data_IF_551572663670
#
_entry.id   IF_551572663670
#
_cell.length_a   1.000
_cell.length_b   1.000
_cell.length_c   1.000
_cell.angle_alpha   90.00
_cell.angle_beta   90.00
_cell.angle_gamma   90.00
#
_symmetry.space_group_name_H-M   'P 1'
#
loop_
_entity.id
_entity.type
_entity.pdbx_description
1 polymer ?
#
# COMPACT_ATOMS: atom_id res chain seq x y z
N UNK A 1 -9.60 -5.15 -16.36
CA UNK A 1 -8.15 -4.22 -15.67
C UNK A 1 -8.62 -4.10 -14.17
N UNK A 2 -7.86 -5.04 -13.12
CA UNK A 2 -8.00 -5.13 -12.01
C UNK A 2 -6.68 -4.14 -11.52
N UNK A 3 -6.56 -3.80 -10.41
CA UNK A 3 -5.98 -2.70 -9.66
C UNK A 3 -5.83 -3.20 -8.21
N UNK A 4 -4.44 -3.22 -7.43
CA UNK A 4 -4.31 -3.69 -6.22
C UNK A 4 -3.76 -2.00 -5.46
N UNK A 5 -4.54 -1.86 -4.30
CA UNK A 5 -4.01 -0.57 -3.36
C UNK A 5 -3.53 -1.49 -2.02
N UNK A 6 -2.56 -0.24 -1.65
CA UNK A 6 -2.50 -0.61 -0.29
C UNK A 6 -1.80 0.71 0.64
N UNK A 7 -2.83 0.99 1.50
CA UNK A 7 -2.28 2.03 2.42
C UNK A 7 -1.71 1.41 4.01
N UNK A 8 -0.83 1.22 3.82
CA UNK A 8 0.47 0.94 5.30
C UNK A 8 0.54 1.43 5.95
N UNK A 9 -0.18 2.14 7.44
CA UNK A 9 0.16 2.49 8.21
C UNK A 9 1.14 1.96 9.37
N UNK A 10 1.20 2.29 10.65
CA UNK A 10 1.92 2.01 11.77
C UNK A 10 1.18 1.17 12.45
N UNK A 11 -0.30 1.80 12.38
CA UNK A 11 -1.14 0.82 13.17
C UNK A 11 -2.23 0.21 12.95
N UNK A 12 -2.35 0.09 11.25
CA UNK A 12 -3.29 -0.60 10.18
C UNK A 12 -2.83 -0.62 9.30
N UNK A 13 -2.69 -1.95 8.31
CA UNK A 13 -2.15 -1.72 6.87
C UNK A 13 -3.65 -2.31 5.95
N UNK A 14 -4.17 -1.56 5.25
CA UNK A 14 -5.44 -1.20 4.40
C UNK A 14 -5.25 -1.81 3.10
N UNK A 15 -5.74 -2.98 2.50
CA UNK A 15 -5.48 -3.66 1.21
C UNK A 15 -7.15 -3.12 0.31
N UNK A 16 -6.85 -2.57 -0.83
CA UNK A 16 -7.78 -3.02 -1.71
C UNK A 16 -7.59 -3.37 -3.09
N UNK A 17 -8.85 -4.46 -3.60
CA UNK A 17 -8.64 -4.70 -5.10
C UNK A 17 -9.53 -4.00 -5.60
N UNK A 18 -9.69 -3.51 -6.75
CA UNK A 18 -10.73 -2.82 -7.75
C UNK A 18 -10.41 -3.13 -8.84
N UNK A 19 -11.37 -2.83 -9.95
CA UNK A 19 -11.46 -3.31 -11.06
C UNK A 19 -11.55 -1.95 -11.96
N UNK A 20 -11.39 -1.90 -13.69
CA UNK A 20 -11.46 -0.32 -14.10
C UNK A 20 -12.97 0.45 -13.88
N UNK A 21 -13.75 -0.15 -13.44
CA UNK A 21 -15.11 0.26 -12.78
C UNK A 21 -15.25 1.10 -11.71
N UNK A 22 -13.98 1.07 -10.70
CA UNK A 22 -13.78 1.13 -9.51
C UNK A 22 -14.78 0.19 -8.43
N UNK A 23 -15.70 -1.11 -9.32
CA UNK A 23 -15.94 -1.88 -8.00
C UNK A 23 -14.83 -2.62 -7.15
N UNK A 24 -15.63 -2.69 -5.92
CA UNK A 24 -14.59 -3.31 -4.88
C UNK A 24 -14.64 -4.76 -5.47
N UNK A 25 -13.56 -5.88 -5.81
CA UNK A 25 -13.25 -6.58 -5.53
C UNK A 25 -12.90 -7.87 -4.16
N UNK A 26 -12.17 -7.28 -3.51
CA UNK A 26 -11.80 -7.27 -2.22
C UNK A 26 -11.69 -6.46 -1.43
N UNK A 27 -11.21 -6.47 0.10
CA UNK A 27 -10.96 -5.15 1.09
C UNK A 27 -10.77 -6.12 2.46
N UNK A 28 -9.42 -5.96 2.74
CA UNK A 28 -9.20 -6.17 3.75
C UNK A 28 -8.23 -5.21 4.74
N UNK A 29 -8.13 -5.59 6.05
CA UNK A 29 -7.18 -4.90 6.72
C UNK A 29 -6.84 -5.65 7.97
N UNK A 30 -5.26 -5.14 7.68
CA UNK A 30 -4.33 -6.08 8.67
C UNK A 30 -3.54 -5.03 9.59
N UNK A 31 -3.02 -6.25 10.27
CA UNK A 31 -1.99 -4.82 11.48
C UNK A 31 -1.25 -3.86 10.81
N UNK A 32 -0.46 -2.74 11.18
CA UNK A 32 -0.21 -1.95 10.85
C UNK A 32 1.25 -2.43 10.50
N UNK A 33 2.15 -2.26 9.41
CA UNK A 33 3.11 -2.40 8.87
C UNK A 33 4.51 -1.81 9.26
N UNK A 34 4.78 -1.28 10.27
CA UNK A 34 5.71 -1.07 10.85
C UNK A 34 6.89 -0.78 10.80
N UNK A 35 7.87 -1.22 10.06
CA UNK A 35 9.18 -2.00 9.63
C UNK A 35 10.00 -1.85 10.77
N UNK A 36 9.85 -0.57 11.52
CA UNK A 36 10.65 -0.90 13.16
C UNK A 36 10.12 -1.76 14.00
N UNK A 37 9.66 -1.91 14.23
CA UNK A 37 8.78 -3.36 14.43
C UNK A 37 8.43 -4.60 14.61
N UNK A 38 8.65 -4.88 13.21
CA UNK A 38 8.37 -5.95 12.61
C UNK A 38 9.91 -6.51 11.95
N UNK A 39 10.69 -5.82 11.72
CA UNK A 39 12.12 -6.25 11.30
C UNK A 39 11.37 -6.92 9.85
N UNK A 40 12.51 -7.18 9.38
CA UNK A 40 12.55 -7.92 7.76
C UNK A 40 11.99 -8.76 7.81
N UNK A 41 11.98 -10.28 8.43
CA UNK A 41 11.21 -11.47 8.21
C UNK A 41 9.81 -10.85 8.65
N UNK A 42 9.59 -10.34 9.50
CA UNK A 42 7.92 -10.19 10.29
C UNK A 42 7.07 -9.04 9.03
N UNK A 43 8.15 -8.06 8.59
CA UNK A 43 7.36 -7.37 7.36
C UNK A 43 7.12 -8.10 6.17
N UNK A 44 7.92 -8.87 5.43
CA UNK A 44 7.95 -9.73 4.54
C UNK A 44 6.50 -11.00 4.86
N UNK A 45 6.59 -11.51 5.89
CA UNK A 45 5.66 -12.42 6.31
C UNK A 45 3.91 -11.53 6.40
N UNK A 46 3.91 -10.69 6.59
CA UNK A 46 2.91 -9.92 6.51
C UNK A 46 2.30 -9.74 5.05
N UNK A 47 3.29 -8.80 4.20
CA UNK A 47 2.94 -8.96 2.98
C UNK A 47 2.40 -10.08 2.40
N UNK A 48 3.07 -11.19 2.25
CA UNK A 48 2.83 -12.06 1.88
C UNK A 48 1.37 -12.41 1.93
N UNK A 49 1.14 -13.02 3.38
CA UNK A 49 -0.21 -13.46 3.83
C UNK A 49 -1.26 -12.28 3.49
N UNK A 50 -1.15 -10.80 3.67
CA UNK A 50 -1.78 -9.74 2.94
C UNK A 50 -2.33 -10.22 1.99
N UNK A 51 -1.54 -10.29 0.80
CA UNK A 51 -1.85 -10.34 -0.68
C UNK A 51 -2.24 -11.90 -1.04
N UNK A 52 -1.98 -12.80 0.00
CA UNK A 52 -2.56 -14.13 -0.66
C UNK A 52 -4.30 -13.68 0.19
N UNK A 53 -4.01 -13.57 1.34
CA UNK A 53 -5.88 -13.61 1.49
C UNK A 53 -6.47 -12.90 0.95
N UNK A 54 -6.42 -11.66 0.52
CA UNK A 54 -7.49 -10.95 -0.69
C UNK A 54 -7.34 -11.37 -1.68
N UNK A 55 -6.42 -12.30 -2.38
CA UNK A 55 -6.58 -13.17 -3.50
C UNK A 55 -7.42 -14.57 -3.76
N UNK A 56 -6.92 -15.04 -2.46
CA UNK A 56 -8.01 -16.06 -1.95
C UNK A 56 -9.45 -15.49 -1.60
N UNK A 57 -9.42 -14.48 -1.25
CA UNK A 57 -10.94 -13.92 -0.69
C UNK A 57 -11.63 -13.35 -2.50
N UNK A 58 -11.14 -13.08 -3.32
CA UNK A 58 -11.63 -12.15 -4.70
C UNK A 58 -11.37 -13.40 -5.55
N UNK A 59 -11.03 -14.80 -5.57
CA UNK A 59 -10.81 -15.71 -6.56
C UNK A 59 -9.88 -15.00 -7.68
N UNK A 60 -9.08 -13.98 -6.98
CA UNK A 60 -8.22 -13.49 -8.27
C UNK A 60 -7.12 -14.08 -8.38
N UNK A 61 -5.80 -14.31 -9.13
CA UNK A 61 -4.82 -14.64 -9.38
C UNK A 61 -3.79 -13.30 -9.66
N UNK A 62 -2.52 -13.54 -9.23
CA UNK A 62 -1.64 -12.26 -9.32
C UNK A 62 -1.15 -11.78 -10.80
N UNK A 63 -1.52 -12.83 -11.85
CA UNK A 63 -1.30 -12.34 -13.18
C UNK A 63 -1.97 -11.49 -13.16
N UNK A 64 -3.44 -11.57 -12.89
CA UNK A 64 -4.51 -10.72 -13.29
C UNK A 64 -4.60 -9.06 -12.54
N UNK A 65 -3.81 -8.87 -11.88
CA UNK A 65 -3.59 -7.40 -11.28
C UNK A 65 -2.58 -6.87 -12.58
N UNK A 66 -3.35 -5.87 -12.79
CA UNK A 66 -2.96 -5.20 -14.06
C UNK A 66 -2.04 -4.19 -13.61
N UNK A 67 -2.34 -3.94 -12.41
CA UNK A 67 -0.50 -2.86 -11.59
C UNK A 67 -1.07 -2.56 -9.83
N UNK A 68 0.13 -2.16 -9.23
CA UNK A 68 -0.90 -2.08 -7.76
C UNK A 68 0.27 -0.79 -7.20
N UNK A 69 -0.35 -0.06 -6.30
CA UNK A 69 0.20 0.91 -5.50
C UNK A 69 0.48 0.93 -4.12
N UNK A 70 1.17 1.03 -3.37
CA UNK A 70 1.65 0.88 -2.39
C UNK A 70 2.37 1.62 -1.31
N UNK A 71 1.68 2.55 -0.86
CA UNK A 71 1.98 3.86 -0.06
C UNK A 71 1.86 3.15 1.45
N UNK A 72 3.33 3.36 1.85
CA UNK A 72 3.59 2.37 3.52
C UNK A 72 4.77 3.10 4.49
N UNK A 73 3.65 3.17 5.26
CA UNK A 73 4.74 4.05 6.07
C UNK A 73 6.59 3.71 6.45
N UNK A 74 7.33 4.72 6.61
CA UNK A 74 8.63 4.77 6.55
C UNK A 74 9.54 4.38 5.15
N UNK A 75 8.63 4.50 4.33
CA UNK A 75 9.16 4.47 3.00
C UNK A 75 10.13 5.49 2.53
N UNK A 76 11.02 5.46 1.73
CA UNK A 76 11.87 6.76 1.64
C UNK A 76 11.90 7.36 2.65
N UNK A 77 11.83 7.11 4.23
CA UNK A 77 12.03 7.81 5.83
C UNK A 77 12.98 7.39 6.06
N UNK A 78 13.58 5.68 6.40
CA UNK A 78 14.44 4.93 6.74
C UNK A 78 15.37 4.36 5.50
N UNK A 79 16.11 4.64 5.70
CA UNK A 79 17.40 4.00 5.04
C UNK A 79 17.10 2.74 4.87
N UNK A 80 17.24 2.21 3.29
CA UNK A 80 17.41 0.51 3.06
C UNK A 80 15.57 0.58 2.30
N UNK A 81 14.41 0.90 3.33
CA UNK A 81 13.09 0.75 2.61
C UNK A 81 12.77 0.78 1.14
N UNK A 82 13.48 1.84 0.55
CA UNK A 82 13.09 1.71 -1.27
C UNK A 82 13.93 0.83 -1.58
N UNK A 83 14.82 -0.21 -1.41
CA UNK A 83 15.20 -1.24 -2.05
C UNK A 83 14.53 -2.23 -1.59
N UNK A 84 14.32 -2.63 -0.05
CA UNK A 84 13.82 -3.52 0.67
C UNK A 84 12.00 -3.79 0.37
N UNK A 85 11.67 -3.00 0.06
CA UNK A 85 10.12 -3.31 0.19
C UNK A 85 9.40 -3.65 -1.18
N UNK A 86 10.38 -3.00 -2.16
CA UNK A 86 10.12 -3.39 -4.33
C UNK A 86 10.20 -4.59 -4.04
N UNK A 87 11.70 -4.96 -3.30
CA UNK A 87 12.15 -6.69 -3.66
C UNK A 87 10.80 -7.55 -2.78
N UNK A 88 10.76 -7.21 -1.46
CA UNK A 88 9.54 -8.19 -0.97
C UNK A 88 8.41 -8.39 -2.07
N UNK A 89 7.86 -6.91 -2.57
CA UNK A 89 6.71 -7.45 -3.15
C UNK A 89 6.65 -7.57 -4.92
N UNK A 90 7.99 -7.50 -5.37
CA UNK A 90 8.38 -8.10 -6.80
C UNK A 90 8.37 -9.60 -6.29
N UNK A 91 9.11 -9.89 -5.49
CA UNK A 91 8.83 -11.53 -5.22
C UNK A 91 7.31 -12.25 -4.59
N UNK A 92 6.26 -11.73 -3.90
CA UNK A 92 5.12 -11.90 -4.61
C UNK A 92 4.34 -11.49 -5.43
N UNK A 93 4.42 -10.74 -6.46
CA UNK A 93 3.62 -10.17 -7.57
C UNK A 93 4.81 -9.99 -8.63
N UNK A 94 5.44 -11.26 -9.08
CA UNK A 94 6.67 -11.01 -10.26
C UNK A 94 6.75 -10.18 -11.02
N UNK A 95 5.02 -10.46 -11.56
CA UNK A 95 4.93 -9.72 -13.12
C UNK A 95 3.99 -8.60 -13.09
N UNK A 96 3.65 -7.96 -11.75
CA UNK A 96 2.65 -6.65 -11.81
C UNK A 96 3.89 -5.80 -11.69
N UNK A 97 3.37 -4.63 -12.70
CA UNK A 97 3.92 -3.24 -12.00
C UNK A 97 3.52 -2.69 -10.96
N UNK A 98 4.51 -2.50 -10.16
CA UNK A 98 4.52 -1.85 -8.47
C UNK A 98 4.89 -0.05 -8.87
N UNK A 99 4.35 0.24 -7.96
CA UNK A 99 4.43 1.83 -7.62
C UNK A 99 4.36 1.67 -5.63
N UNK A 100 5.69 2.84 -5.65
CA UNK A 100 5.67 2.65 -4.25
C UNK A 100 6.00 3.85 -3.64
N UNK A 101 5.14 4.40 -2.72
CA UNK A 101 4.71 5.96 -2.14
C UNK A 101 4.88 5.62 -0.23
N UNK A 102 5.50 7.03 -0.04
CA UNK A 102 5.08 7.29 1.80
C UNK A 102 3.39 7.08 2.17
N UNK A 103 3.18 6.40 3.31
CA UNK A 103 1.40 6.51 3.46
C UNK A 103 0.98 8.06 2.92
N UNK A 104 1.72 8.90 3.48
CA UNK A 104 0.75 10.37 3.24
C UNK A 104 0.54 10.59 2.30
N UNK A 105 1.18 10.21 1.45
CA UNK A 105 0.51 10.25 0.14
C UNK A 105 -0.68 9.62 -0.67
N UNK A 106 -0.94 8.44 -0.37
CA UNK A 106 -2.39 7.98 -0.23
C UNK A 106 -3.28 8.83 0.69
N UNK A 107 -3.70 9.45 1.69
CA UNK A 107 -4.06 10.37 2.20
C UNK A 107 -4.18 11.10 1.58
N UNK A 108 -3.48 11.96 1.17
CA UNK A 108 -3.78 12.92 0.23
C UNK A 108 -4.44 12.25 -1.19
N UNK A 109 -4.18 11.69 -2.11
CA UNK A 109 -4.75 11.00 -3.24
C UNK A 109 -6.14 10.41 -2.85
N UNK A 110 -6.53 9.67 -1.73
CA UNK A 110 -7.59 9.58 -0.87
C UNK A 110 -8.76 10.45 -0.59
N UNK A 111 -8.23 11.79 0.40
CA UNK A 111 -8.45 13.12 0.29
C UNK A 111 -8.65 13.85 -0.70
N UNK A 112 -8.04 14.07 -1.60
CA UNK A 112 -8.31 15.08 -3.00
C UNK A 112 -8.70 14.74 -4.16
N UNK A 113 -8.68 13.40 -4.49
CA UNK A 113 -8.84 12.61 -5.53
C UNK A 113 -7.54 12.66 -7.14
N UNK A 114 -6.69 13.16 -6.38
CA UNK A 114 -5.10 13.34 -7.20
C UNK A 114 -5.11 14.62 -7.68
N UNK A 115 -5.97 16.10 -7.02
CA UNK A 115 -6.67 17.01 -7.36
C UNK A 115 -5.50 17.91 -6.52
N UNK A 116 -4.65 19.56 -6.93
CA UNK A 116 -3.61 19.83 -6.28
C UNK A 116 -4.34 20.86 -4.96
N UNK A 117 -3.59 20.34 -4.09
CA UNK A 117 -3.83 21.15 -2.60
C UNK A 117 -3.21 20.14 -1.42
N UNK A 118 -3.61 20.00 -0.11
CA UNK A 118 -2.43 20.05 1.12
C UNK A 118 -3.78 19.02 1.75
N UNK A 119 -3.21 18.00 2.08
CA UNK A 119 -3.88 17.20 3.08
C UNK A 119 -3.13 17.13 4.37
N UNK A 120 -3.87 16.93 5.60
CA UNK A 120 -3.15 17.45 6.92
C UNK A 120 -3.88 16.06 7.66
N UNK A 121 -3.35 15.29 8.60
CA UNK A 121 -3.32 13.98 9.30
C UNK A 121 -2.98 14.35 10.77
N UNK A 122 -3.85 14.55 11.77
CA UNK A 122 -3.21 14.97 13.34
C UNK A 122 -4.01 14.22 13.76
N UNK A 123 -3.65 13.59 14.67
CA UNK A 123 -3.76 12.55 15.34
C UNK A 123 -2.72 12.16 16.46
N UNK A 124 -2.31 11.34 17.14
CA UNK A 124 -1.24 10.79 17.70
C UNK A 124 0.16 11.40 17.84
N UNK A 125 0.33 11.73 15.93
CA UNK A 125 1.46 12.23 15.59
C UNK A 125 0.69 13.09 14.34
N UNK A 126 1.24 13.86 13.55
CA UNK A 126 0.60 15.13 12.50
C UNK A 126 1.49 15.11 11.80
N UNK A 127 1.00 14.86 9.76
CA UNK A 127 1.60 15.13 9.34
C UNK A 127 0.87 15.72 7.85
N UNK A 128 1.55 16.40 7.06
CA UNK A 128 1.09 17.54 6.21
C UNK A 128 1.81 16.86 5.13
N UNK A 129 0.83 16.55 3.51
CA UNK A 129 1.69 16.14 2.39
C UNK A 129 0.84 17.09 1.44
N UNK A 130 1.25 17.87 0.22
CA UNK A 130 0.90 18.88 -0.76
C UNK A 130 1.31 18.80 -1.48
N UNK A 131 0.79 18.67 -2.49
CA UNK A 131 0.77 19.15 -4.30
C UNK A 131 0.55 19.81 -5.11
N UNK A 132 1.19 20.79 -5.80
CA UNK A 132 0.51 21.85 -6.56
C UNK A 132 0.44 21.14 -8.11
N UNK A 133 0.09 22.08 -8.74
CA UNK A 133 -0.37 21.80 -10.50
C UNK A 133 0.73 21.49 -11.10
#
# INVERSE_FOLDING_TARGET
MIFLGCDGGSTKTEWLLVDHTGQVLAHRIFPGCNFAFWGEDGFRDLMVRSVQTLLADSGITSQQITSAMLSLTVYGEVPGTEEFFPQVMQSILPDCPLQFSNDSVAGWCGSLAGRPGINIVAGTGSVAYGQDS
#
